data_IF_750485571097
#
_entry.id   IF_750485571097
#
_cell.length_a   1.000
_cell.length_b   1.000
_cell.length_c   1.000
_cell.angle_alpha   90.00
_cell.angle_beta   90.00
_cell.angle_gamma   90.00
#
_symmetry.space_group_name_H-M   'P 1'
#
loop_
_entity.id
_entity.type
_entity.pdbx_description
1 polymer ?
#
# COMPACT_ATOMS: atom_id res chain seq x y z
N UNK A 1 -13.14 -20.62 2.33
CA UNK A 1 -13.35 -21.11 1.31
C UNK A 1 -12.26 -21.25 0.86
N UNK A 2 -11.77 -22.97 0.08
CA UNK A 2 -10.19 -23.00 -0.55
C UNK A 2 -10.06 -22.24 -1.58
N UNK A 3 -8.83 -22.48 -2.22
CA UNK A 3 -8.97 -21.70 -3.76
C UNK A 3 -9.58 -23.13 -4.39
N UNK A 4 -9.51 -24.00 -4.21
CA UNK A 4 -10.11 -24.70 -5.19
C UNK A 4 -11.43 -25.09 -5.41
N UNK A 5 -12.07 -24.87 -4.10
CA UNK A 5 -13.69 -24.25 -4.50
C UNK A 5 -13.81 -23.05 -4.90
N UNK A 6 -13.13 -22.02 -4.86
CA UNK A 6 -13.15 -20.34 -5.67
C UNK A 6 -12.96 -20.80 -6.93
N UNK A 7 -12.10 -21.06 -7.52
CA UNK A 7 -11.70 -21.75 -8.91
C UNK A 7 -12.55 -22.67 -9.82
N UNK A 8 -13.36 -23.26 -9.03
CA UNK A 8 -14.67 -24.04 -9.44
C UNK A 8 -15.58 -23.52 -9.86
N UNK A 9 -15.77 -22.40 -8.52
CA UNK A 9 -17.38 -21.46 -9.16
C UNK A 9 -16.81 -20.35 -10.06
N UNK A 10 -15.83 -19.73 -10.26
CA UNK A 10 -15.20 -19.02 -11.04
C UNK A 10 -15.49 -19.47 -12.61
N UNK A 11 -15.28 -20.85 -12.80
CA UNK A 11 -15.48 -21.64 -13.80
C UNK A 11 -17.21 -22.04 -14.33
N UNK A 12 -18.08 -22.42 -13.52
CA UNK A 12 -19.24 -22.97 -13.44
C UNK A 12 -19.93 -21.55 -13.43
N UNK A 13 -19.62 -19.92 -13.50
CA UNK A 13 -20.03 -19.13 -13.64
C UNK A 13 -21.23 -18.73 -12.18
N UNK A 14 -20.71 -19.32 -10.81
CA UNK A 14 -21.78 -19.82 -9.67
C UNK A 14 -21.43 -18.40 -8.67
N UNK A 15 -21.54 -17.16 -9.35
CA UNK A 15 -20.63 -16.13 -8.86
C UNK A 15 -21.47 -15.91 -7.64
N UNK A 16 -22.74 -15.53 -7.91
CA UNK A 16 -23.79 -15.07 -6.23
C UNK A 16 -22.92 -16.34 -5.14
N UNK A 17 -22.31 -16.94 -4.78
CA UNK A 17 -22.33 -17.91 -3.84
C UNK A 17 -22.09 -17.17 -2.32
N UNK A 18 -22.29 -17.18 -1.56
CA UNK A 18 -22.11 -16.48 0.07
C UNK A 18 -20.82 -16.78 0.45
N UNK A 19 -20.02 -16.31 0.50
CA UNK A 19 -18.36 -16.41 1.03
C UNK A 19 -17.40 -16.50 -0.31
N UNK A 20 -17.79 -16.11 -1.70
CA UNK A 20 -17.10 -16.17 -2.66
C UNK A 20 -16.28 -15.13 -2.97
N UNK A 21 -16.93 -14.05 -2.21
CA UNK A 21 -15.71 -12.46 -1.91
C UNK A 21 -16.19 -12.16 -1.48
N UNK A 22 -15.09 -12.73 0.58
CA UNK A 22 -15.62 -12.05 1.43
C UNK A 22 -15.52 -11.04 2.16
N UNK A 23 -14.01 -10.32 1.32
CA UNK A 23 -13.72 -8.08 1.49
C UNK A 23 -14.82 -7.29 0.83
N UNK A 24 -15.35 -8.63 -0.82
CA UNK A 24 -16.69 -7.02 -1.45
C UNK A 24 -17.75 -7.21 -0.73
N UNK A 25 -18.07 -8.40 -0.30
CA UNK A 25 -19.18 -8.60 0.55
C UNK A 25 -19.54 -7.90 2.03
N UNK A 26 -18.31 -7.98 2.61
CA UNK A 26 -18.26 -7.01 3.98
C UNK A 26 -18.09 -5.92 3.51
N UNK A 27 -17.16 -4.78 2.11
CA UNK A 27 -17.74 -3.53 2.30
C UNK A 27 -19.13 -3.26 1.85
N UNK A 28 -19.80 -4.51 1.40
CA UNK A 28 -21.31 -4.28 0.60
C UNK A 28 -22.03 -3.82 1.93
N UNK A 29 -21.89 -4.48 3.12
CA UNK A 29 -22.69 -4.26 4.47
C UNK A 29 -21.86 -2.90 5.49
N UNK A 30 -20.79 -2.10 4.75
CA UNK A 30 -20.17 -1.31 5.48
C UNK A 30 -21.50 0.16 5.29
N UNK A 31 -21.52 0.80 6.52
CA UNK A 31 -22.17 2.52 5.94
C UNK A 31 -21.54 3.36 4.97
N UNK A 32 -19.84 3.43 4.81
CA UNK A 32 -19.21 4.12 4.29
C UNK A 32 -17.96 3.18 3.57
N UNK A 33 -18.10 3.39 2.42
CA UNK A 33 -17.40 3.07 1.22
C UNK A 33 -16.98 3.71 0.52
N UNK A 34 -15.59 3.41 0.25
CA UNK A 34 -14.35 4.57 -0.56
C UNK A 34 -14.30 3.40 -1.56
N UNK A 35 -13.97 4.64 -2.88
CA UNK A 35 -13.09 4.10 -4.05
C UNK A 35 -11.89 4.45 -3.86
N UNK A 36 -10.69 3.44 -4.30
CA UNK A 36 -9.52 4.04 -3.62
C UNK A 36 -9.01 3.92 -5.35
N UNK A 37 -8.24 5.31 -5.74
CA UNK A 37 -7.88 5.57 -7.55
C UNK A 37 -6.33 5.16 -6.37
N UNK A 38 -5.72 4.67 -7.69
CA UNK A 38 -4.47 4.15 -7.61
C UNK A 38 -3.82 4.03 -8.87
N UNK A 39 -4.37 4.48 -10.31
CA UNK A 39 -4.15 4.82 -11.49
C UNK A 39 -4.04 3.60 -12.03
N UNK A 40 -4.59 2.43 -11.34
CA UNK A 40 -5.39 0.83 -12.48
C UNK A 40 -6.61 1.46 -12.27
N UNK A 41 -7.20 2.05 -13.51
CA UNK A 41 -8.52 2.30 -13.81
C UNK A 41 -9.27 0.84 -14.37
N UNK A 42 -8.67 0.69 -15.27
CA UNK A 42 -9.56 -0.48 -16.63
C UNK A 42 -7.91 -1.61 -15.99
N UNK A 43 -7.94 -3.18 -16.05
CA UNK A 43 -6.90 -4.13 -16.54
C UNK A 43 -7.19 -4.11 -17.76
N UNK A 44 -5.71 -4.30 -17.95
CA UNK A 44 -5.19 -4.38 -19.81
C UNK A 44 -5.87 -5.88 -20.34
N UNK A 45 -6.44 -6.29 -21.49
CA UNK A 45 -6.25 -7.46 -22.27
C UNK A 45 -5.24 -7.99 -22.50
N UNK A 46 -4.22 -7.20 -22.96
CA UNK A 46 -3.16 -7.61 -22.95
C UNK A 46 -2.15 -8.73 -22.18
N UNK A 47 -1.66 -9.65 -22.55
CA UNK A 47 -0.96 -10.43 -21.19
C UNK A 47 -0.02 -9.67 -21.08
N UNK A 48 0.63 -10.65 -19.80
CA UNK A 48 1.40 -9.51 -18.64
C UNK A 48 1.71 -9.38 -17.79
N UNK A 49 2.58 -8.59 -16.77
CA UNK A 49 2.67 -9.36 -15.13
C UNK A 49 2.32 -8.09 -14.46
N UNK A 50 1.35 -7.77 -13.54
CA UNK A 50 0.83 -6.64 -13.24
C UNK A 50 0.94 -6.87 -11.44
N UNK A 51 1.92 -5.59 -10.67
CA UNK A 51 2.55 -5.67 -9.04
C UNK A 51 2.09 -4.70 -8.53
N UNK A 52 0.54 -4.95 -7.70
CA UNK A 52 0.15 -3.96 -6.49
C UNK A 52 0.62 -4.08 -5.67
N UNK A 53 1.26 -3.33 -5.22
CA UNK A 53 1.81 -2.69 -3.36
C UNK A 53 0.91 -2.02 -2.60
N UNK A 54 1.04 -2.05 -1.49
CA UNK A 54 0.45 -0.70 -0.58
C UNK A 54 0.56 -1.31 0.96
N UNK A 55 0.19 -0.23 1.70
CA UNK A 55 -0.31 -0.70 3.11
C UNK A 55 -0.94 -1.81 3.46
N UNK A 56 -1.10 -2.51 4.58
CA UNK A 56 -1.97 -3.43 4.96
C UNK A 56 -2.73 -2.68 5.56
N UNK A 57 -4.29 -3.34 5.00
CA UNK A 57 -5.71 -2.99 5.32
C UNK A 57 -5.98 -1.78 4.52
N UNK A 58 -5.05 -1.52 3.25
CA UNK A 58 -5.68 -0.53 2.68
C UNK A 58 -7.19 -0.58 1.62
N UNK A 59 -7.31 -1.85 1.40
CA UNK A 59 -8.52 -2.34 0.95
C UNK A 59 -7.78 -3.40 -0.67
N UNK A 60 -6.49 -3.72 -0.75
CA UNK A 60 -5.66 -4.57 -2.03
C UNK A 60 -6.78 -5.81 -2.41
N UNK A 61 -7.04 -6.52 -1.20
CA UNK A 61 -7.79 -7.78 -1.34
C UNK A 61 -9.34 -7.52 -1.67
N UNK A 62 -10.20 -6.50 -1.37
CA UNK A 62 -11.17 -6.37 -1.61
C UNK A 62 -11.34 -5.79 -3.21
N UNK A 63 -10.34 -5.09 -3.50
CA UNK A 63 -10.23 -4.37 -5.21
C UNK A 63 -9.62 -5.94 -5.90
N UNK A 64 -9.12 -6.35 -5.74
CA UNK A 64 -8.82 -7.71 -6.25
C UNK A 64 -9.62 -8.47 -6.66
N UNK A 65 -10.81 -9.67 -5.42
CA UNK A 65 -11.63 -9.83 -5.70
C UNK A 65 -12.79 -8.70 -6.20
N UNK A 66 -12.98 -7.60 -6.16
CA UNK A 66 -13.70 -7.03 -7.44
C UNK A 66 -13.65 -6.81 -9.18
N UNK A 67 -11.93 -7.35 -8.89
CA UNK A 67 -11.55 -7.28 -10.31
C UNK A 67 -11.47 -8.63 -11.39
N UNK A 68 -11.45 -9.70 -10.15
CA UNK A 68 -11.70 -10.83 -9.98
C UNK A 68 -13.21 -11.22 -10.86
N UNK A 69 -14.01 -11.15 -9.87
CA UNK A 69 -15.35 -10.98 -10.01
C UNK A 69 -16.22 -10.01 -11.31
N UNK A 70 -15.39 -9.18 -11.78
CA UNK A 70 -16.01 -8.17 -13.02
C UNK A 70 -15.26 -8.80 -13.85
N UNK A 71 -14.43 -9.77 -14.08
CA UNK A 71 -13.56 -10.36 -15.06
C UNK A 71 -14.18 -11.29 -15.28
N UNK A 72 -14.81 -11.94 -14.53
CA UNK A 72 -15.56 -13.65 -15.09
C UNK A 72 -17.09 -12.85 -15.24
N UNK A 73 -17.90 -11.87 -15.22
CA UNK A 73 -19.02 -11.55 -15.10
C UNK A 73 -18.75 -10.14 -16.46
N UNK A 74 -17.35 -9.90 -17.32
CA UNK A 74 -17.42 -9.27 -18.40
C UNK A 74 -16.88 -10.29 -19.48
N UNK A 75 -16.19 -11.33 -19.44
CA UNK A 75 -15.76 -11.89 -20.33
C UNK A 75 -15.87 -13.75 -20.31
N UNK A 76 -16.88 -14.15 -19.09
CA UNK A 76 -17.63 -15.26 -19.21
C UNK A 76 -16.68 -16.03 -18.13
N UNK A 77 -17.01 -17.48 -17.34
CA UNK A 77 -17.29 -18.21 -16.98
C UNK A 77 -15.40 -18.87 -17.23
N UNK A 78 -14.73 -19.09 -16.40
CA UNK A 78 -13.05 -19.23 -16.57
C UNK A 78 -12.34 -18.26 -17.07
N UNK A 79 -12.49 -17.40 -17.27
CA UNK A 79 -11.50 -16.03 -17.66
C UNK A 79 -10.76 -15.50 -17.04
N UNK A 80 -11.30 -15.83 -15.50
CA UNK A 80 -10.40 -15.18 -14.13
C UNK A 80 -10.21 -16.24 -13.09
N UNK A 81 -9.11 -16.42 -12.59
CA UNK A 81 -8.72 -17.53 -11.96
C UNK A 81 -7.80 -16.92 -10.73
N UNK A 82 -8.06 -17.49 -9.36
CA UNK A 82 -7.14 -17.02 -8.34
C UNK A 82 -6.45 -18.12 -7.25
N UNK A 83 -5.62 -17.15 -7.14
CA UNK A 83 -4.74 -18.21 -5.70
C UNK A 83 -3.99 -16.98 -4.95
N UNK A 84 -4.38 -17.86 -3.72
CA UNK A 84 -3.63 -17.44 -2.33
C UNK A 84 -2.45 -17.59 -1.56
N UNK A 85 -1.18 -16.48 -1.98
CA UNK A 85 -0.42 -17.00 -1.44
C UNK A 85 -0.17 -17.14 -0.22
N UNK A 86 -0.86 -16.79 0.42
CA UNK A 86 -0.44 -16.83 1.95
C UNK A 86 -0.89 -18.49 2.50
N UNK A 87 -1.43 -18.89 1.47
CA UNK A 87 -1.29 -20.77 1.32
C UNK A 87 -0.50 -21.46 0.82
N UNK A 88 0.59 -20.97 0.24
CA UNK A 88 1.62 -21.42 -0.91
C UNK A 88 2.71 -21.27 0.18
N UNK A 89 3.16 -22.49 0.60
CA UNK A 89 4.28 -22.95 1.28
C UNK A 89 5.81 -22.68 0.71
N UNK A 90 5.72 -22.62 -0.53
CA UNK A 90 7.25 -22.47 -1.26
C UNK A 90 6.88 -21.96 -2.40
N UNK A 91 8.14 -21.35 -3.57
CA UNK A 91 8.21 -20.92 -4.89
C UNK A 91 7.81 -22.49 -5.61
N UNK A 92 8.58 -23.01 -5.28
CA UNK A 92 8.74 -24.28 -6.07
C UNK A 92 6.75 -24.87 -5.91
N UNK A 93 6.38 -25.11 -4.97
CA UNK A 93 4.64 -24.69 -4.92
C UNK A 93 3.98 -23.75 -5.81
N UNK A 94 4.30 -22.92 -5.57
CA UNK A 94 3.75 -21.69 -6.46
C UNK A 94 3.63 -21.59 -8.09
N UNK A 95 5.19 -22.51 -8.42
CA UNK A 95 5.15 -22.70 -9.48
C UNK A 95 4.11 -23.93 -10.53
N UNK A 96 3.96 -24.72 -9.14
CA UNK A 96 3.27 -26.26 -9.81
C UNK A 96 1.98 -25.53 -9.81
N UNK A 97 1.46 -25.30 -8.82
CA UNK A 97 -0.21 -24.22 -8.60
C UNK A 97 -0.39 -23.57 -9.32
N UNK A 98 0.21 -22.43 -10.08
CA UNK A 98 0.03 -21.65 -11.13
C UNK A 98 -0.14 -22.49 -12.55
N UNK A 99 0.46 -23.47 -12.51
CA UNK A 99 0.61 -25.14 -14.08
C UNK A 99 -0.58 -25.57 -13.61
N UNK A 100 -0.99 -26.03 -12.63
CA UNK A 100 -2.59 -26.95 -12.49
C UNK A 100 -3.37 -26.03 -12.50
N UNK A 101 -3.32 -24.39 -12.38
CA UNK A 101 -4.19 -23.44 -12.13
C UNK A 101 -4.61 -23.18 -13.99
N UNK A 102 -3.23 -22.56 -14.68
CA UNK A 102 -3.71 -22.33 -15.79
C UNK A 102 -4.03 -22.98 -16.97
N UNK A 103 -4.27 -24.41 -16.61
CA UNK A 103 -4.76 -25.27 -17.55
C UNK A 103 -6.77 -25.12 -17.42
N UNK A 104 -6.66 -24.48 -16.42
CA UNK A 104 -8.47 -24.45 -16.77
C UNK A 104 -8.64 -23.62 -16.99
N UNK A 105 -8.27 -22.14 -17.63
CA UNK A 105 -9.11 -21.20 -18.37
C UNK A 105 -9.91 -21.63 -19.77
N UNK A 106 -10.67 -21.19 -19.42
CA UNK A 106 -11.80 -21.39 -20.71
C UNK A 106 -11.04 -20.90 -21.94
N UNK A 107 -10.77 -22.52 -23.16
CA UNK A 107 -10.05 -21.48 -24.58
C UNK A 107 -11.03 -21.12 -25.25
N UNK A 108 -11.73 -20.30 -24.97
CA UNK A 108 -12.50 -19.64 -25.89
C UNK A 108 -13.05 -18.39 -25.19
N UNK A 109 -12.00 -18.05 -24.30
CA UNK A 109 -12.14 -16.86 -23.38
C UNK A 109 -11.48 -15.85 -24.23
N UNK A 110 -11.97 -14.66 -24.15
CA UNK A 110 -11.21 -13.31 -24.96
C UNK A 110 -9.68 -13.16 -24.20
N UNK A 111 -9.67 -13.20 -22.54
CA UNK A 111 -8.35 -13.03 -21.82
C UNK A 111 -8.56 -14.06 -21.02
N UNK A 112 -6.82 -13.70 -19.93
CA UNK A 112 -7.25 -14.86 -19.37
C UNK A 112 -6.15 -14.18 -18.13
N UNK A 113 -6.95 -13.86 -17.04
CA UNK A 113 -6.49 -13.29 -15.97
C UNK A 113 -6.04 -14.03 -14.77
N UNK A 114 -4.81 -14.58 -14.42
CA UNK A 114 -4.63 -15.10 -12.60
C UNK A 114 -4.55 -14.34 -11.88
N UNK A 115 -5.22 -13.79 -10.76
CA UNK A 115 -4.76 -13.31 -9.96
C UNK A 115 -4.48 -14.07 -8.57
N UNK A 116 -3.55 -13.52 -8.15
CA UNK A 116 -2.90 -14.14 -7.15
C UNK A 116 -2.56 -13.37 -5.57
N UNK A 117 -3.03 -13.25 -4.46
CA UNK A 117 -3.51 -12.29 -3.90
C UNK A 117 -2.43 -12.67 -2.73
N UNK A 118 -1.57 -11.33 -1.94
CA UNK A 118 -0.36 -11.56 -0.91
C UNK A 118 0.78 -12.99 -1.97
N UNK A 119 1.09 -12.73 -2.96
CA UNK A 119 2.31 -13.25 -3.62
C UNK A 119 3.04 -13.05 -2.55
N UNK A 120 3.68 -11.86 -1.82
CA UNK A 120 5.19 -12.01 -1.07
C UNK A 120 4.71 -12.73 0.18
N UNK A 121 3.50 -13.44 0.41
CA UNK A 121 3.77 -14.38 1.50
C UNK A 121 4.65 -15.78 0.81
N UNK A 122 4.72 -15.84 0.12
CA UNK A 122 6.01 -16.88 -0.91
C UNK A 122 7.12 -16.25 -1.52
N UNK A 123 7.93 -16.94 -0.48
CA UNK A 123 9.28 -16.45 -0.31
C UNK A 123 10.08 -16.77 -1.73
N UNK A 124 11.00 -15.90 -2.01
CA UNK A 124 11.56 -15.95 -3.76
C UNK A 124 10.27 -16.52 -4.98
N UNK A 125 9.25 -16.13 -4.28
CA UNK A 125 7.96 -15.89 -5.60
C UNK A 125 8.65 -15.32 -6.95
N UNK A 126 9.33 -14.75 -7.15
CA UNK A 126 9.91 -13.99 -8.14
C UNK A 126 10.39 -15.35 -9.35
N UNK A 127 11.16 -15.86 -8.34
CA UNK A 127 11.82 -17.02 -9.17
C UNK A 127 10.93 -17.95 -9.84
N UNK A 128 9.71 -18.18 -9.36
CA UNK A 128 8.74 -18.92 -9.82
C UNK A 128 8.18 -18.02 -10.98
N UNK A 129 8.16 -17.03 -10.85
CA UNK A 129 6.85 -16.07 -12.15
C UNK A 129 7.97 -16.07 -13.42
N UNK A 130 9.29 -15.67 -12.67
CA UNK A 130 10.52 -15.77 -14.06
C UNK A 130 10.66 -17.13 -14.35
N UNK A 131 10.77 -18.19 -14.05
CA UNK A 131 10.98 -19.16 -14.67
C UNK A 131 9.57 -19.92 -15.60
N UNK A 132 8.41 -19.41 -15.24
CA UNK A 132 7.26 -20.18 -16.07
C UNK A 132 7.24 -18.94 -16.97
N UNK A 133 7.58 -17.30 -17.33
CA UNK A 133 7.33 -16.51 -18.12
C UNK A 133 8.40 -17.18 -18.30
N UNK A 134 9.93 -17.34 -18.48
CA UNK A 134 11.13 -17.50 -19.90
C UNK A 134 10.38 -19.02 -20.56
N UNK A 135 9.83 -19.81 -19.89
CA UNK A 135 9.02 -21.30 -20.30
C UNK A 135 8.33 -20.52 -21.24
N UNK A 136 7.47 -19.52 -21.30
CA UNK A 136 6.21 -18.82 -22.27
C UNK A 136 5.03 -19.55 -22.15
N UNK A 137 5.41 -19.93 -20.34
CA UNK A 137 3.72 -20.84 -19.84
C UNK A 137 2.74 -19.28 -19.58
N UNK A 138 3.49 -18.35 -19.03
CA UNK A 138 2.05 -17.26 -19.11
C UNK A 138 2.44 -16.13 -20.82
N UNK A 139 2.93 -16.43 -21.67
CA UNK A 139 2.29 -15.97 -22.75
C UNK A 139 1.46 -15.69 -23.39
N UNK A 140 0.20 -16.28 -22.53
CA UNK A 140 -1.23 -15.31 -23.12
C UNK A 140 -1.94 -15.14 -21.80
N UNK A 141 -1.66 -15.17 -20.54
CA UNK A 141 -2.21 -14.42 -19.00
C UNK A 141 -1.27 -13.63 -18.35
N UNK A 142 -2.22 -12.43 -18.42
CA UNK A 142 -2.54 -11.34 -17.55
C UNK A 142 -2.31 -11.84 -15.75
N UNK A 143 -1.09 -11.74 -14.97
CA UNK A 143 -1.17 -12.27 -14.04
C UNK A 143 -0.84 -10.55 -13.33
N UNK A 144 -1.70 -11.27 -11.97
CA UNK A 144 -2.81 -9.71 -11.45
C UNK A 144 -2.02 -10.22 -9.92
N UNK A 145 -1.03 -9.20 -9.47
CA UNK A 145 -0.69 -9.88 -7.87
C UNK A 145 -0.72 -8.39 -7.17
N UNK A 146 -1.20 -8.60 -5.68
CA UNK A 146 -0.93 -8.00 -4.68
C UNK A 146 0.26 -8.51 -3.55
N UNK A 147 0.46 -7.50 -2.86
CA UNK A 147 1.51 -8.06 -1.57
C UNK A 147 1.80 -6.95 -0.84
N UNK A 148 1.99 -7.26 0.64
CA UNK A 148 1.83 -6.30 1.91
C UNK A 148 3.14 -6.19 2.17
N UNK A 149 4.44 -6.93 1.42
CA UNK A 149 5.70 -6.30 2.02
C UNK A 149 5.99 -5.50 0.64
N UNK A 150 5.83 -4.61 0.65
CA UNK A 150 6.66 -3.84 -0.43
C UNK A 150 7.33 -3.53 -0.74
N UNK A 151 9.05 -4.14 0.28
CA UNK A 151 9.99 -3.71 -0.16
C UNK A 151 10.35 -5.24 -1.08
N UNK A 152 9.92 -6.28 -0.46
CA UNK A 152 9.74 -7.69 -1.17
C UNK A 152 9.33 -7.49 -2.73
N UNK A 153 7.77 -6.90 -3.20
CA UNK A 153 7.39 -6.53 -4.24
C UNK A 153 8.43 -5.62 -5.19
N UNK A 154 8.84 -4.55 -4.86
CA UNK A 154 9.90 -3.79 -5.45
C UNK A 154 11.02 -4.84 -5.84
N UNK A 155 11.45 -5.25 -4.54
CA UNK A 155 13.05 -6.20 -5.23
C UNK A 155 12.57 -7.21 -6.52
N UNK A 156 11.40 -7.86 -6.48
CA UNK A 156 10.85 -9.17 -7.00
C UNK A 156 10.65 -8.57 -8.77
N UNK A 157 10.12 -7.14 -8.29
CA UNK A 157 9.43 -6.44 -9.72
C UNK A 157 11.03 -5.87 -10.53
N UNK A 158 12.20 -5.66 -9.55
CA UNK A 158 13.47 -5.44 -10.35
C UNK A 158 14.26 -6.59 -10.79
N UNK A 159 13.90 -7.88 -10.09
CA UNK A 159 14.28 -9.13 -11.03
C UNK A 159 13.20 -10.09 -11.88
N UNK A 160 12.72 -9.10 -12.32
CA UNK A 160 12.17 -9.55 -13.79
C UNK A 160 12.25 -8.60 -14.68
N UNK A 161 13.23 -8.54 -15.47
CA UNK A 161 13.67 -7.23 -16.27
C UNK A 161 12.91 -7.69 -17.43
N UNK A 162 12.12 -7.11 -18.78
CA UNK A 162 11.36 -7.43 -19.76
C UNK A 162 10.83 -9.22 -19.82
N UNK A 163 10.05 -9.46 -19.07
CA UNK A 163 9.21 -10.50 -18.29
C UNK A 163 7.78 -9.81 -17.85
N UNK A 164 7.37 -8.84 -17.84
CA UNK A 164 5.90 -8.20 -17.38
C UNK A 164 5.57 -7.97 -18.85
N UNK A 165 5.92 -8.06 -19.46
CA UNK A 165 5.16 -8.32 -21.21
C UNK A 165 5.06 -6.99 -21.55
N UNK A 166 4.20 -6.36 -22.74
CA UNK A 166 4.31 -4.87 -23.05
C UNK A 166 3.67 -3.89 -22.28
N UNK A 167 2.98 -3.92 -21.62
CA UNK A 167 2.16 -3.20 -20.75
C UNK A 167 3.03 -1.99 -20.61
N UNK A 168 1.75 -1.11 -20.57
CA UNK A 168 2.21 0.42 -20.64
C UNK A 168 2.78 0.84 -18.89
N UNK A 169 2.08 0.05 -18.12
CA UNK A 169 2.88 0.18 -16.57
C UNK A 169 2.87 -1.26 -16.07
N UNK A 170 3.13 -1.61 -15.15
CA UNK A 170 3.24 -2.88 -14.61
C UNK A 170 3.43 -3.06 -13.14
N UNK A 171 3.73 -1.44 -13.09
CA UNK A 171 3.78 -1.62 -10.97
C UNK A 171 2.91 -0.43 -10.53
N UNK A 172 1.98 -0.45 -9.96
CA UNK A 172 1.24 0.30 -8.58
C UNK A 172 1.54 0.00 -7.82
N UNK A 173 0.84 1.25 -6.70
CA UNK A 173 0.79 1.81 -5.74
C UNK A 173 -0.46 2.13 -4.77
N UNK A 174 -1.16 0.93 -4.22
CA UNK A 174 -2.07 1.45 -3.77
C UNK A 174 -2.60 2.01 -3.03
N UNK A 175 -2.74 3.20 -2.91
CA UNK A 175 -2.51 4.55 -2.29
C UNK A 175 -3.86 5.15 -1.09
N UNK A 176 -3.54 5.81 -0.43
CA UNK A 176 -4.49 6.40 0.72
C UNK A 176 -6.15 6.32 -0.20
N UNK A 177 -6.98 6.94 1.11
CA UNK A 177 -8.45 7.25 0.01
C UNK A 177 -7.83 8.95 0.67
N UNK A 178 -8.27 9.37 -0.83
CA UNK A 178 -7.70 10.64 -1.08
C UNK A 178 -8.97 11.63 -0.18
N UNK A 179 -8.73 13.12 -0.09
CA UNK A 179 -9.33 13.72 0.64
C UNK A 179 -10.76 14.12 -0.14
N UNK A 180 -10.54 14.60 -0.86
CA UNK A 180 -11.60 14.41 -2.55
C UNK A 180 -13.06 12.86 -2.56
N UNK A 181 -11.91 12.04 -2.01
CA UNK A 181 -13.30 11.02 -1.92
C UNK A 181 -13.43 10.70 -0.59
N UNK A 182 -12.95 11.36 0.45
CA UNK A 182 -13.41 10.83 2.11
C UNK A 182 -14.67 11.92 1.89
N UNK A 183 -14.36 13.17 1.56
CA UNK A 183 -15.34 14.06 1.72
C UNK A 183 -16.77 14.33 0.85
N UNK A 184 -16.40 13.39 0.07
CA UNK A 184 -17.53 12.86 -0.73
C UNK A 184 -18.56 12.06 -0.38
N UNK A 185 -18.02 10.93 0.78
CA UNK A 185 -18.63 9.59 1.61
C UNK A 185 -19.30 10.63 2.78
N UNK A 186 -18.15 11.26 3.71
CA UNK A 186 -18.56 11.97 4.74
C UNK A 186 -18.76 13.28 5.23
N UNK A 187 -19.07 14.02 4.15
CA UNK A 187 -18.78 15.44 4.48
C UNK A 187 -20.56 15.51 5.47
N UNK A 188 -21.50 14.80 5.22
CA UNK A 188 -22.86 14.52 5.18
C UNK A 188 -22.63 14.72 6.87
N UNK A 189 -21.98 13.38 7.20
CA UNK A 189 -21.31 13.54 8.60
C UNK A 189 -20.36 14.46 9.17
N UNK A 190 -19.51 15.11 9.26
CA UNK A 190 -18.86 16.19 10.22
C UNK A 190 -18.70 17.32 9.54
N UNK A 191 -19.92 17.56 8.19
CA UNK A 191 -19.81 19.16 7.47
C UNK A 191 -18.55 19.92 7.78
N UNK A 192 -18.64 21.14 8.55
CA UNK A 192 -17.29 22.20 8.24
C UNK A 192 -16.15 21.06 8.60
N UNK A 193 -15.79 20.00 9.72
CA UNK A 193 -14.87 19.83 9.99
C UNK A 193 -14.13 18.71 9.53
N UNK A 194 -14.61 18.51 8.42
CA UNK A 194 -14.87 16.93 7.25
C UNK A 194 -12.96 17.17 7.11
N UNK A 195 -12.64 18.27 7.37
CA UNK A 195 -11.15 18.14 6.75
C UNK A 195 -10.38 17.51 7.82
N UNK A 196 -10.33 18.12 9.67
CA UNK A 196 -10.31 17.18 10.46
C UNK A 196 -10.65 16.36 10.81
N UNK A 197 -11.47 15.97 10.24
CA UNK A 197 -12.40 14.33 10.02
C UNK A 197 -10.82 13.36 9.70
N UNK A 198 -10.28 14.00 8.55
CA UNK A 198 -9.54 13.14 7.37
C UNK A 198 -8.07 13.01 7.73
N UNK A 199 -7.78 14.28 8.54
CA UNK A 199 -6.63 14.38 9.33
C UNK A 199 -6.51 13.29 10.09
N UNK A 200 -7.76 13.16 10.61
CA UNK A 200 -7.91 12.01 12.30
C UNK A 200 -7.85 10.80 11.63
N UNK A 201 -8.65 10.14 10.42
CA UNK A 201 -8.71 8.81 10.35
C UNK A 201 -7.13 8.46 9.30
N UNK A 202 -6.78 9.51 8.24
CA UNK A 202 -5.18 9.84 7.65
C UNK A 202 -5.43 9.02 6.00
N UNK A 203 -6.82 8.59 5.83
CA UNK A 203 -7.22 8.34 4.66
C UNK A 203 -7.14 6.79 4.73
N UNK A 204 -6.69 5.99 5.89
CA UNK A 204 -6.61 4.53 5.63
C UNK A 204 -8.38 4.47 5.98
N UNK A 205 -8.76 3.12 5.22
CA UNK A 205 -10.48 3.13 4.49
C UNK A 205 -10.88 2.39 5.93
N UNK A 206 -10.11 1.75 6.42
CA UNK A 206 -10.60 1.38 7.95
C UNK A 206 -10.86 2.28 9.03
N UNK A 207 -9.95 2.92 8.95
CA UNK A 207 -9.92 4.33 10.16
C UNK A 207 -11.03 5.19 9.55
N UNK A 208 -11.14 5.68 8.56
CA UNK A 208 -12.37 6.46 7.75
C UNK A 208 -13.94 5.80 7.93
N UNK A 209 -13.95 5.15 8.09
CA UNK A 209 -14.80 3.96 7.99
C UNK A 209 -15.38 3.96 9.59
N UNK A 210 -14.43 3.76 10.71
CA UNK A 210 -14.65 3.24 11.90
C UNK A 210 -15.19 4.83 12.46
N UNK A 211 -13.82 6.30 12.26
CA UNK A 211 -14.47 7.10 12.60
C UNK A 211 -15.89 7.67 12.04
N UNK A 212 -16.24 7.27 10.85
CA UNK A 212 -17.82 7.89 10.54
C UNK A 212 -18.96 7.50 10.94
N UNK A 213 -18.60 5.75 11.31
CA UNK A 213 -19.68 5.14 12.04
C UNK A 213 -19.59 5.54 13.66
N UNK A 214 -18.25 5.79 14.44
CA UNK A 214 -18.37 5.41 15.59
C UNK A 214 -17.78 7.09 16.31
N UNK A 215 -17.67 7.85 15.39
CA UNK A 215 -17.23 9.15 15.90
C UNK A 215 -15.46 9.23 16.54
N UNK A 216 -15.38 7.94 16.47
CA UNK A 216 -13.93 7.70 17.14
C UNK A 216 -13.28 6.52 16.35
N UNK A 217 -11.63 6.87 15.84
CA UNK A 217 -11.06 5.13 16.00
C UNK A 217 -10.83 4.75 16.76
N UNK A 218 -11.40 3.12 16.85
CA UNK A 218 -10.96 2.45 17.97
C UNK A 218 -9.45 2.19 18.54
N UNK A 219 -9.00 2.00 19.19
CA UNK A 219 -7.85 1.23 19.35
C UNK A 219 -6.97 0.09 18.46
N UNK A 220 -7.88 -0.89 18.16
CA UNK A 220 -7.76 -2.16 17.21
C UNK A 220 -6.95 -1.50 15.93
N UNK A 221 -7.36 -0.27 15.26
CA UNK A 221 -7.07 -0.08 14.14
C UNK A 221 -5.53 0.56 14.47
N UNK A 222 -5.18 1.46 15.44
CA UNK A 222 -3.97 1.66 15.42
C UNK A 222 -3.12 0.29 16.17
N UNK A 223 -3.71 -0.22 16.77
CA UNK A 223 -2.74 -1.47 17.53
C UNK A 223 -2.59 -2.40 15.80
N UNK A 224 -3.42 -2.62 14.91
CA UNK A 224 -3.00 -3.19 13.67
C UNK A 224 -1.86 -2.63 12.83
N UNK A 225 -2.02 -1.34 12.82
CA UNK A 225 -0.83 -0.84 12.30
C UNK A 225 0.67 -0.98 12.82
N UNK A 226 0.28 -1.12 14.11
CA UNK A 226 1.86 -0.91 14.93
C UNK A 226 2.14 -2.32 14.71
N UNK A 227 1.42 -3.56 15.24
CA UNK A 227 1.81 -5.11 15.04
C UNK A 227 1.74 -5.29 13.46
N UNK A 228 1.53 -4.23 12.41
CA UNK A 228 2.15 -4.59 11.01
C UNK A 228 3.86 -4.58 11.02
N UNK A 229 4.50 -2.80 11.17
CA UNK A 229 5.20 -2.28 11.48
C UNK A 229 6.31 -3.14 11.96
N UNK A 230 6.40 -3.23 13.53
CA UNK A 230 6.73 -4.27 14.31
C UNK A 230 6.91 -6.17 13.67
N UNK A 231 6.15 -6.49 13.44
CA UNK A 231 6.00 -7.69 12.21
C UNK A 231 7.19 -7.52 11.29
N UNK A 232 7.24 -6.43 10.31
CA UNK A 232 8.02 -6.58 9.21
C UNK A 232 9.45 -5.90 9.77
N UNK A 233 9.73 -5.35 11.04
CA UNK A 233 11.01 -4.35 11.66
C UNK A 233 11.72 -5.77 12.02
N UNK A 234 10.70 -7.06 12.51
CA UNK A 234 11.32 -8.68 12.80
C UNK A 234 11.83 -9.68 11.77
N UNK A 235 10.69 -9.46 10.92
CA UNK A 235 10.85 -10.27 9.84
C UNK A 235 12.39 -9.76 8.80
N UNK A 236 12.55 -8.30 9.04
CA UNK A 236 13.86 -7.50 8.85
C UNK A 236 15.83 -7.75 9.48
N UNK A 237 14.85 -8.63 10.52
CA UNK A 237 16.29 -8.95 11.55
C UNK A 237 16.34 -7.46 12.50
N UNK A 238 15.36 -7.13 12.25
CA UNK A 238 15.99 -5.23 13.48
C UNK A 238 15.21 -5.02 14.16
N UNK A 239 15.58 -4.52 15.01
CA UNK A 239 15.37 -4.67 16.80
C UNK A 239 13.99 -3.44 16.82
N UNK A 240 13.04 -4.12 17.48
CA UNK A 240 11.67 -3.31 17.96
C UNK A 240 12.07 -2.10 18.65
N UNK A 241 12.65 -1.94 19.72
CA UNK A 241 13.12 -0.68 20.75
C UNK A 241 13.91 0.24 19.36
N UNK A 242 13.98 -0.13 18.31
CA UNK A 242 15.28 1.03 17.44
C UNK A 242 13.87 1.71 17.12
N UNK A 243 13.33 1.29 16.34
CA UNK A 243 12.11 1.38 15.21
C UNK A 243 11.38 2.28 16.05
N UNK A 244 10.94 1.81 17.31
CA UNK A 244 9.82 2.52 18.24
C UNK A 244 10.76 3.71 18.59
N UNK A 245 12.00 3.90 18.67
CA UNK A 245 12.63 5.50 18.97
C UNK A 245 12.33 6.22 17.70
N UNK A 246 13.10 5.44 16.70
CA UNK A 246 12.16 6.42 15.42
C UNK A 246 11.22 6.78 14.44
N UNK A 247 10.51 6.20 15.05
CA UNK A 247 8.82 6.32 14.76
C UNK A 247 8.91 7.56 15.84
N UNK A 248 8.87 7.57 17.07
CA UNK A 248 8.58 8.50 18.22
C UNK A 248 9.48 9.47 17.87
N UNK A 249 10.66 9.76 17.30
CA UNK A 249 11.51 11.25 17.00
C UNK A 249 10.92 11.26 15.74
N UNK A 250 10.28 11.03 14.82
CA UNK A 250 10.15 11.73 13.38
C UNK A 250 8.51 12.10 14.06
N UNK A 251 7.77 11.70 14.74
CA UNK A 251 6.88 12.00 14.60
C UNK A 251 6.65 13.49 15.58
N UNK A 252 7.58 13.99 16.47
CA UNK A 252 8.07 14.70 17.09
C UNK A 252 8.74 16.17 15.75
N UNK A 253 9.54 15.31 15.22
CA UNK A 253 10.47 15.64 13.95
C UNK A 253 10.36 16.04 12.94
N UNK A 254 9.59 15.07 12.26
CA UNK A 254 9.71 14.60 10.97
C UNK A 254 9.22 15.58 9.92
N UNK A 255 8.98 17.04 10.40
CA UNK A 255 8.59 18.19 9.27
C UNK A 255 9.57 18.91 9.42
N UNK A 256 10.79 19.03 10.25
CA UNK A 256 11.89 19.75 10.22
C UNK A 256 12.97 18.87 9.68
N UNK A 257 14.23 19.28 8.89
CA UNK A 257 15.15 18.50 8.00
C UNK A 257 15.87 18.03 9.27
N UNK A 258 16.37 16.57 8.76
CA UNK A 258 17.11 15.88 10.05
C UNK A 258 18.24 15.37 9.15
N UNK A 259 19.46 15.12 9.68
CA UNK A 259 20.51 14.11 9.13
C UNK A 259 20.73 12.74 9.96
N UNK A 260 20.77 11.84 8.98
CA UNK A 260 21.44 10.24 9.40
C UNK A 260 22.05 10.52 11.15
N UNK A 261 22.85 11.10 11.09
CA UNK A 261 23.86 11.27 12.37
C UNK A 261 22.79 11.64 13.37
N UNK A 262 22.15 12.80 13.21
CA UNK A 262 20.89 13.67 14.18
C UNK A 262 20.58 12.02 14.88
N UNK A 263 19.60 11.53 13.71
CA UNK A 263 18.88 10.61 14.10
C UNK A 263 19.26 9.59 14.89
N UNK A 264 20.19 9.00 14.05
CA UNK A 264 21.43 7.89 15.06
C UNK A 264 20.85 8.05 16.80
N UNK A 265 22.13 9.47 16.90
CA UNK A 265 22.32 9.90 18.36
C UNK A 265 20.89 10.11 18.65
N UNK A 266 20.20 10.54 18.63
CA UNK A 266 18.75 11.11 19.14
C UNK A 266 18.08 9.55 19.29
N UNK A 267 18.12 9.16 18.93
CA UNK A 267 17.48 7.51 19.11
C UNK A 267 18.25 6.25 19.77
N UNK A 268 19.79 6.56 20.28
CA UNK A 268 20.37 5.63 20.65
C UNK A 268 20.95 4.66 19.66
N UNK A 269 21.41 5.16 18.37
CA UNK A 269 21.66 3.98 17.18
C UNK A 269 23.50 3.81 16.92
N UNK A 270 23.91 2.87 16.60
CA UNK A 270 25.47 2.90 16.75
C UNK A 270 25.50 3.78 15.88
N UNK A 271 24.97 3.74 14.86
CA UNK A 271 25.78 4.84 13.76
C UNK A 271 24.58 5.27 12.77
N UNK A 272 24.76 6.36 11.72
CA UNK A 272 24.09 6.40 10.77
C UNK A 272 23.49 5.81 9.76
N UNK A 273 24.16 4.45 9.59
CA UNK A 273 24.17 3.56 8.22
C UNK A 273 22.96 2.65 9.31
N UNK A 274 22.74 2.23 10.49
CA UNK A 274 21.86 2.08 11.33
C UNK A 274 20.53 2.61 10.73
N UNK A 275 20.48 4.06 11.23
CA UNK A 275 19.58 4.80 11.01
C UNK A 275 18.97 4.52 9.89
N UNK A 276 19.68 4.67 9.07
CA UNK A 276 19.61 4.74 7.52
C UNK A 276 18.65 3.26 6.83
N UNK A 277 18.93 2.32 7.39
CA UNK A 277 18.62 1.47 7.49
C UNK A 277 16.51 0.82 8.17
N UNK A 278 16.61 1.98 8.96
CA UNK A 278 15.24 2.14 9.64
C UNK A 278 14.03 2.45 8.61
N UNK A 279 14.84 3.88 8.37
CA UNK A 279 13.80 4.98 7.39
C UNK A 279 13.95 4.34 5.86
N UNK A 280 14.84 3.14 5.74
CA UNK A 280 14.58 2.63 4.36
C UNK A 280 13.22 1.75 4.47
N UNK A 281 13.23 0.66 5.96
CA UNK A 281 12.17 -0.04 5.72
C UNK A 281 10.91 0.70 6.46
N UNK A 282 11.33 2.15 6.64
CA UNK A 282 10.01 2.96 6.72
C UNK A 282 9.25 3.59 5.71
N UNK A 283 10.52 3.65 4.67
CA UNK A 283 9.64 4.10 3.51
C UNK A 283 9.22 3.26 2.66
N UNK A 284 9.87 1.78 2.98
CA UNK A 284 9.34 0.74 1.85
C UNK A 284 8.01 0.38 2.67
N UNK A 285 7.77 0.41 3.97
CA UNK A 285 6.23 0.17 4.51
C UNK A 285 5.58 1.17 4.25
N UNK A 286 5.96 2.04 3.05
CA UNK A 286 4.93 3.45 3.04
C UNK A 286 4.38 4.63 4.49
N UNK A 287 5.39 4.18 5.01
CA UNK A 287 4.83 4.97 6.36
C UNK A 287 5.54 6.00 6.16
N UNK A 288 6.60 6.94 6.02
CA UNK A 288 7.07 8.16 5.63
C UNK A 288 7.51 8.17 4.40
N UNK A 289 7.57 9.62 3.78
CA UNK A 289 8.67 9.91 2.42
C UNK A 289 9.93 10.37 2.47
N UNK A 290 11.08 10.47 1.83
CA UNK A 290 11.95 11.31 2.32
C UNK A 290 12.07 12.55 0.73
N UNK A 291 12.31 13.86 1.65
CA UNK A 291 12.13 14.65 1.38
C UNK A 291 13.62 15.25 1.13
N UNK A 292 14.61 15.76 -0.15
CA UNK A 292 15.38 16.08 0.19
C UNK A 292 15.13 17.77 -0.17
N UNK A 293 16.44 18.35 0.16
CA UNK A 293 16.65 19.64 -0.31
C UNK A 293 16.81 19.83 -1.52
N UNK A 294 15.88 20.94 -2.12
CA UNK A 294 15.91 21.02 -3.60
C UNK A 294 17.22 22.44 -3.94
N UNK A 295 17.65 22.21 -5.06
CA UNK A 295 18.28 23.23 -5.14
C UNK A 295 18.14 24.11 -6.53
N UNK A 296 17.61 25.33 -6.32
CA UNK A 296 17.11 26.01 -7.68
C UNK A 296 17.96 26.48 -8.80
N UNK A 297 19.55 26.43 -8.42
CA UNK A 297 20.15 26.70 -9.71
C UNK A 297 20.08 25.76 -10.70
N UNK A 298 20.58 24.35 -9.88
CA UNK A 298 20.73 23.18 -10.21
C UNK A 298 19.73 22.04 -10.70
N UNK A 299 19.04 22.51 -10.64
CA UNK A 299 17.75 21.65 -10.55
C UNK A 299 17.57 20.87 -10.27
N UNK A 300 18.02 20.59 -8.79
CA UNK A 300 18.62 18.86 -8.79
C UNK A 300 18.30 18.82 -6.98
N UNK A 301 18.01 17.87 -6.68
CA UNK A 301 18.22 16.98 -4.83
C UNK A 301 19.60 17.51 -4.94
N UNK A 302 19.47 17.61 -3.20
CA UNK A 302 20.89 17.78 -2.60
C UNK A 302 21.06 16.63 -1.63
N UNK A 303 21.43 15.67 -2.00
CA UNK A 303 21.05 14.82 -1.33
C UNK A 303 22.23 14.67 0.01
N UNK A 304 23.26 15.53 0.51
CA UNK A 304 24.17 15.67 1.39
C UNK A 304 23.76 16.56 2.35
N UNK A 305 22.46 17.35 1.94
CA UNK A 305 21.88 18.20 2.98
C UNK A 305 20.88 17.51 3.70
N UNK A 306 20.22 17.87 4.66
CA UNK A 306 19.32 17.11 5.87
C UNK A 306 18.53 16.72 4.89
N UNK A 307 17.56 16.10 5.23
CA UNK A 307 16.21 15.19 4.24
C UNK A 307 15.50 15.42 5.68
N UNK A 308 14.20 16.04 5.23
CA UNK A 308 12.50 15.64 5.89
C UNK A 308 12.52 14.84 5.39
N UNK A 309 11.39 14.04 6.75
CA UNK A 309 10.67 12.55 7.24
C UNK A 309 9.41 12.67 7.56
N UNK A 310 8.45 13.47 6.29
CA UNK A 310 7.22 13.44 7.09
C UNK A 310 6.46 12.06 6.40
N UNK A 311 5.39 12.07 6.95
CA UNK A 311 4.60 11.09 6.88
C UNK A 311 4.09 11.15 5.95
N UNK A 312 3.77 9.79 5.10
CA UNK A 312 3.09 9.61 3.97
C UNK A 312 2.05 8.74 4.59
N UNK A 313 1.48 8.54 5.60
CA UNK A 313 0.39 7.35 5.94
C UNK A 313 0.51 7.96 7.36
N UNK A 314 -0.35 8.84 7.43
CA UNK A 314 -1.44 9.38 8.72
C UNK A 314 -1.73 8.68 9.77
N UNK A 315 -1.81 7.36 9.38
CA UNK A 315 -2.35 6.74 9.94
C UNK A 315 -1.42 6.20 11.30
N UNK A 316 -0.27 5.74 10.50
CA UNK A 316 0.61 5.34 11.47
C UNK A 316 1.40 6.20 11.91
N UNK A 317 1.32 7.95 11.87
CA UNK A 317 1.72 9.15 12.44
C UNK A 317 0.89 8.85 13.77
N UNK A 318 -0.31 8.39 13.84
CA UNK A 318 -1.35 8.40 14.67
C UNK A 318 -0.95 7.21 15.62
N UNK A 319 -0.21 6.35 14.95
CA UNK A 319 -0.37 5.30 16.24
C UNK A 319 1.25 5.31 16.96
N UNK A 320 2.21 6.50 16.70
CA UNK A 320 2.97 6.94 17.52
C UNK A 320 3.23 8.34 18.00
N UNK A 321 2.35 9.25 17.86
CA UNK A 321 1.80 11.00 18.22
C UNK A 321 1.93 10.43 19.69
N UNK A 322 2.06 11.36 20.29
CA UNK A 322 2.20 11.86 21.56
C UNK A 322 0.62 12.00 22.38
N UNK A 323 0.35 12.68 21.07
CA UNK A 323 -1.32 12.98 21.40
C UNK A 323 -2.51 12.26 21.42
N UNK A 324 -2.08 10.81 20.77
CA UNK A 324 -2.89 10.17 20.68
C UNK A 324 -4.27 10.40 20.67
N UNK A 325 -4.69 11.62 18.98
CA UNK A 325 -5.52 11.64 18.53
C UNK A 325 -6.67 10.75 17.89
N UNK A 326 -7.50 10.70 18.39
CA UNK A 326 -8.87 9.68 17.82
C UNK A 326 -9.96 9.71 17.43
N UNK A 327 -10.35 11.11 17.91
CA UNK A 327 -11.44 11.83 17.65
C UNK A 327 -11.29 13.47 16.95
N UNK A 328 -12.14 14.03 16.25
CA UNK A 328 -12.19 14.89 15.44
C UNK A 328 -11.90 16.33 16.63
N UNK A 329 -12.65 15.88 18.23
CA UNK A 329 -12.33 17.07 18.47
C UNK A 329 -10.92 16.72 19.71
N UNK A 330 -10.17 15.79 19.77
CA UNK A 330 -8.94 15.46 20.08
C UNK A 330 -7.93 16.63 19.20
N UNK A 331 -8.21 16.17 17.97
CA UNK A 331 -7.87 17.19 16.59
C UNK A 331 -8.08 18.28 17.01
N UNK A 332 -9.05 18.78 17.30
CA UNK A 332 -9.44 20.19 17.35
C UNK A 332 -8.81 21.09 18.12
N UNK A 333 -8.15 20.47 19.35
CA UNK A 333 -7.66 20.29 21.35
C UNK A 333 -6.20 20.69 20.86
N UNK A 334 -5.60 20.09 19.42
CA UNK A 334 -4.34 20.03 19.30
C UNK A 334 -3.72 21.72 18.83
N UNK A 335 -2.52 21.77 19.67
CA UNK A 335 -2.05 23.25 19.41
C UNK A 335 -1.97 23.94 17.90
N UNK A 336 -1.75 25.19 17.68
CA UNK A 336 -1.93 25.64 15.80
C UNK A 336 -0.82 24.70 15.33
N UNK A 337 0.58 24.69 16.37
CA UNK A 337 1.73 24.49 15.82
C UNK A 337 2.06 22.21 15.46
N UNK A 338 0.92 21.77 16.33
CA UNK A 338 0.93 20.64 16.01
C UNK A 338 -0.41 20.56 15.15
N UNK A 339 -1.55 21.03 14.85
CA UNK A 339 -1.97 20.76 13.65
C UNK A 339 -1.43 21.12 12.11
N UNK A 340 -0.58 22.18 12.24
CA UNK A 340 0.23 22.65 11.17
C UNK A 340 1.49 21.65 10.98
N UNK A 341 1.52 20.68 11.96
CA UNK A 341 2.63 19.44 11.40
C UNK A 341 1.74 18.80 10.37
N UNK A 342 0.27 18.03 11.35
CA UNK A 342 -0.67 17.24 10.60
C UNK A 342 -1.18 18.07 8.95
N UNK A 343 -1.31 19.11 9.12
CA UNK A 343 -1.58 19.57 7.73
C UNK A 343 -0.42 19.41 6.27
N UNK A 344 1.06 19.89 6.87
CA UNK A 344 2.11 19.74 5.91
C UNK A 344 2.00 17.70 5.64
N UNK A 345 1.86 17.14 6.91
CA UNK A 345 2.00 15.25 6.46
C UNK A 345 0.87 15.10 5.31
N UNK A 346 -0.11 15.86 5.41
CA UNK A 346 -1.19 15.79 4.58
C UNK A 346 -0.82 16.26 3.91
N UNK A 347 -0.02 16.77 2.73
CA UNK A 347 0.06 17.90 1.94
C UNK A 347 1.06 16.90 1.35
N UNK A 348 2.13 15.85 2.08
CA UNK A 348 2.96 15.12 1.57
C UNK A 348 2.77 13.76 0.82
N UNK A 349 1.38 13.58 1.92
CA UNK A 349 0.64 12.03 1.38
C UNK A 349 -0.06 12.20 0.08
N UNK A 350 -0.68 13.22 0.05
CA UNK A 350 -1.33 13.45 -1.41
C UNK A 350 -0.37 14.46 -2.67
N UNK A 351 0.17 14.66 -2.19
CA UNK A 351 1.92 15.08 -3.30
C UNK A 351 2.33 13.06 -3.30
N UNK A 352 2.36 12.25 -2.91
CA UNK A 352 2.83 11.69 -3.15
C UNK A 352 2.05 10.29 -3.57
N UNK A 353 0.86 10.26 -3.30
CA UNK A 353 -0.61 9.86 -3.56
C UNK A 353 -0.61 10.07 -5.04
N UNK A 354 -0.43 11.56 -5.17
CA UNK A 354 -0.41 11.81 -7.03
C UNK A 354 0.43 11.33 -8.00
N UNK A 355 1.79 11.27 -7.55
CA UNK A 355 2.86 11.21 -7.88
C UNK A 355 2.64 9.51 -8.15
N UNK A 356 1.97 9.06 -7.05
CA UNK A 356 2.12 7.28 -7.70
C UNK A 356 0.86 6.92 -8.54
N UNK A 357 0.45 7.54 -8.27
CA UNK A 357 -1.18 7.27 -9.27
C UNK A 357 -0.55 7.56 -10.57
N UNK A 358 0.28 8.83 -10.95
CA UNK A 358 0.85 9.52 -12.43
C UNK A 358 2.02 8.23 -12.55
N UNK A 359 2.29 7.53 -12.04
CA UNK A 359 3.48 6.20 -12.31
C UNK A 359 4.76 6.60 -12.14
N UNK A 360 4.90 7.55 -11.30
CA UNK A 360 6.03 7.37 -10.40
C UNK A 360 6.79 6.48 -9.62
N UNK A 361 7.84 5.48 -9.63
CA UNK A 361 8.06 4.51 -9.65
C UNK A 361 8.98 4.49 -8.05
N UNK A 362 9.33 6.31 -7.55
CA UNK A 362 9.77 6.42 -6.03
C UNK A 362 9.05 7.75 -5.63
N UNK A 363 7.86 7.73 -5.75
CA UNK A 363 6.59 8.99 -5.08
C UNK A 363 7.24 9.45 -4.36
N UNK A 364 7.73 8.40 -3.08
CA UNK A 364 8.23 8.85 -1.86
C UNK A 364 9.46 9.79 -1.63
N UNK A 365 10.01 10.12 -2.84
CA UNK A 365 11.32 11.01 -2.84
C UNK A 365 10.83 12.16 -3.29
N UNK A 366 10.03 13.20 -2.53
CA UNK A 366 9.76 14.37 -2.44
C UNK A 366 10.77 15.10 -2.28
N UNK A 367 10.24 16.78 -2.50
CA UNK A 367 11.99 17.46 -2.27
C UNK A 367 11.07 18.65 -1.31
N UNK A 368 12.25 19.42 -0.73
CA UNK A 368 11.66 20.72 -0.18
C UNK A 368 12.91 21.96 -0.64
N UNK A 369 12.08 23.02 -0.34
CA UNK A 369 13.06 24.20 -0.56
C UNK A 369 12.71 24.83 0.55
N UNK A 370 13.74 25.37 1.26
CA UNK A 370 14.37 26.59 2.33
C UNK A 370 15.02 27.59 1.25
N UNK A 371 14.29 28.56 1.87
CA UNK A 371 15.39 29.98 1.99
C UNK A 371 16.61 30.50 2.62
N UNK A 372 17.47 31.07 2.41
CA UNK A 372 18.18 31.10 3.39
C UNK A 372 17.84 32.81 4.08
N UNK A 373 16.81 32.88 4.26
CA UNK A 373 16.45 34.19 4.50
C UNK A 373 14.98 34.54 5.83
N UNK A 374 15.13 32.92 6.17
CA UNK A 374 14.35 32.64 8.02
C UNK A 374 14.65 31.40 8.00
#
# INVERSE_FOLDING_TARGET
>A
MNVNDINHYLISDALDRPGLFPHVESLASQQCAFNVDFGLRELPTEPGIILIRGARQYGKSTWLESALRDTVRHFGPGSALYLNGDEIASSDRLLQDIREVVTLFSPTSAVRRLFIDEITAVKNWERAVKRLADAGELRNVLLVTTGSKAADLRHGAERLPGRKGKLERSTYLFTPVSYREFKRVCEGTFGPRTLHAYLTAGGCPVACAELARLGRIPEYVTQMVRDWVYGECSASGRERSSILGVLEYLAGHGTSPCGQAKLARETGMANNTVAAGYIELLSDLMCIGTTSAWDLARKAPLHRKPAKFPFINLLAAHSWHASQVRTVDDFDALTPTDQGTWYEWAVAQELWRRAAIAGDEFPERLCYWQSDRH
#
